data_IF_488775212642
#
_entry.id   IF_488775212642
#
_cell.length_a   1.000
_cell.length_b   1.000
_cell.length_c   1.000
_cell.angle_alpha   90.00
_cell.angle_beta   90.00
_cell.angle_gamma   90.00
#
_symmetry.space_group_name_H-M   'P 1'
#
loop_
_entity.id
_entity.type
_entity.pdbx_description
1 polymer ?
#
# COMPACT_ATOMS: atom_id res chain seq x y z
N UNK A 1 6.34 3.08 28.44
CA UNK A 1 5.83 1.95 29.54
C UNK A 1 4.75 1.39 28.95
N UNK A 2 4.33 0.74 29.96
CA UNK A 2 2.95 -0.42 29.67
C UNK A 2 1.75 0.60 29.30
N UNK A 3 1.42 1.35 29.65
CA UNK A 3 0.29 2.60 28.95
C UNK A 3 0.30 2.66 27.86
N UNK A 4 2.09 2.84 27.23
CA UNK A 4 2.14 3.32 26.04
C UNK A 4 2.21 2.15 25.09
N UNK A 5 2.68 0.92 25.62
CA UNK A 5 1.96 -0.28 24.76
C UNK A 5 0.93 -1.00 24.26
N UNK A 6 -0.27 -0.23 25.66
CA UNK A 6 -1.58 -0.53 25.45
C UNK A 6 -2.23 0.03 23.97
N UNK A 7 -1.86 1.77 24.22
CA UNK A 7 -1.79 2.34 23.07
C UNK A 7 -1.39 1.81 21.92
N UNK A 8 -0.27 1.58 21.63
CA UNK A 8 0.18 1.00 20.40
C UNK A 8 -0.50 -0.43 19.66
N UNK A 9 -0.78 -1.10 20.45
CA UNK A 9 -1.46 -2.37 20.35
C UNK A 9 -3.13 -1.75 19.97
N UNK A 10 -3.51 -0.97 20.47
CA UNK A 10 -4.98 -0.51 20.50
C UNK A 10 -5.07 0.00 19.07
N UNK A 11 -3.89 1.00 18.23
CA UNK A 11 -4.18 1.40 17.46
C UNK A 11 -4.12 0.56 15.83
N UNK A 12 -3.41 -1.00 15.98
CA UNK A 12 -3.67 -1.81 15.27
C UNK A 12 -4.51 -3.15 15.26
N UNK A 13 -5.29 -2.56 16.24
CA UNK A 13 -6.84 -3.53 16.74
C UNK A 13 -6.64 -4.80 17.11
N UNK A 14 -5.23 -4.29 17.95
CA UNK A 14 -4.77 -5.78 18.85
C UNK A 14 -4.73 -5.63 20.73
N UNK A 15 -4.58 -6.56 21.47
CA UNK A 15 -4.52 -6.50 22.63
C UNK A 15 -2.70 -6.43 23.11
N UNK A 16 -2.27 -5.94 24.01
CA UNK A 16 -1.25 -6.23 24.50
C UNK A 16 -0.90 -8.01 25.19
N UNK A 17 0.16 -8.74 24.97
CA UNK A 17 0.37 -9.92 24.61
C UNK A 17 -0.34 -10.77 25.87
N UNK A 18 -1.48 -11.38 25.67
CA UNK A 18 -1.87 -12.46 26.94
C UNK A 18 -1.08 -13.95 26.70
N UNK A 19 -0.62 -14.67 27.77
CA UNK A 19 -0.13 -16.07 27.17
C UNK A 19 -1.45 -16.64 28.14
N UNK A 20 -1.53 -17.44 27.48
CA UNK A 20 -3.02 -18.56 28.21
C UNK A 20 -2.53 -20.29 28.21
N UNK A 21 -1.43 -20.15 27.87
CA UNK A 21 -0.56 -21.73 28.48
C UNK A 21 0.48 -21.85 27.93
N UNK A 22 1.50 -22.99 28.01
CA UNK A 22 2.56 -22.78 28.39
C UNK A 22 3.35 -23.30 26.76
N UNK A 23 2.44 -23.40 26.18
CA UNK A 23 3.06 -23.72 24.63
C UNK A 23 3.06 -22.47 23.94
N UNK A 24 2.11 -21.59 24.30
CA UNK A 24 2.26 -20.05 24.18
C UNK A 24 3.73 -19.64 24.84
N UNK A 25 3.77 -20.06 25.93
CA UNK A 25 4.81 -19.23 26.63
C UNK A 25 6.64 -19.47 25.48
N UNK A 26 6.25 -21.00 25.89
CA UNK A 26 7.96 -21.08 24.67
C UNK A 26 7.78 -20.69 23.38
N UNK A 27 6.51 -20.26 22.55
CA UNK A 27 6.60 -19.95 21.34
C UNK A 27 6.86 -18.31 21.27
N UNK A 28 6.65 -17.96 22.25
CA UNK A 28 6.77 -16.49 22.53
C UNK A 28 8.44 -16.55 23.18
N UNK A 29 8.57 -17.13 23.68
CA UNK A 29 10.24 -16.93 24.59
C UNK A 29 11.01 -17.15 23.38
N UNK A 30 10.74 -18.76 22.65
CA UNK A 30 11.82 -18.70 21.49
C UNK A 30 11.97 -17.80 20.59
N UNK A 31 10.83 -16.97 19.91
CA UNK A 31 11.11 -15.39 18.92
C UNK A 31 11.58 -14.55 20.40
N UNK A 32 11.47 -14.04 20.90
CA UNK A 32 12.16 -13.38 21.87
C UNK A 32 13.49 -12.97 21.86
N UNK A 33 14.19 -14.82 21.92
CA UNK A 33 15.61 -14.58 22.06
C UNK A 33 16.08 -13.94 21.12
N UNK A 34 15.83 -13.58 19.86
CA UNK A 34 16.68 -12.81 18.94
C UNK A 34 16.62 -11.55 19.07
N UNK A 35 15.86 -11.08 19.91
CA UNK A 35 15.52 -9.29 20.35
C UNK A 35 16.14 -9.36 21.57
N UNK A 36 17.14 -10.22 22.12
CA UNK A 36 17.11 -9.97 24.10
C UNK A 36 18.58 -8.83 24.10
N UNK A 37 19.18 -8.67 22.38
CA UNK A 37 20.21 -7.42 22.79
C UNK A 37 19.23 -5.85 22.70
N UNK A 38 18.26 -5.95 22.28
CA UNK A 38 16.92 -4.35 21.79
C UNK A 38 16.39 -4.62 23.18
N UNK A 39 15.52 -5.21 24.16
CA UNK A 39 15.12 -5.50 25.07
C UNK A 39 14.85 -6.35 25.85
N UNK A 40 15.07 -6.07 27.31
CA UNK A 40 15.13 -7.27 28.28
C UNK A 40 13.79 -8.42 27.92
N UNK A 41 13.09 -7.49 27.84
CA UNK A 41 11.67 -8.80 27.71
C UNK A 41 10.75 -7.45 27.03
N UNK A 42 9.19 -7.71 27.17
CA UNK A 42 8.40 -7.41 26.53
C UNK A 42 7.23 -7.49 27.63
N UNK A 43 6.16 -5.88 27.47
CA UNK A 43 4.86 -6.22 28.39
C UNK A 43 4.20 -7.46 28.53
N UNK A 44 3.35 -7.36 29.20
CA UNK A 44 2.00 -8.47 29.32
C UNK A 44 1.06 -7.48 29.64
N UNK A 45 -0.25 -7.64 28.71
CA UNK A 45 -1.14 -6.72 28.92
C UNK A 45 -2.07 -7.25 30.51
N UNK A 46 -1.56 -7.98 31.40
CA UNK A 46 -2.01 -8.14 32.28
C UNK A 46 -2.45 -7.26 33.69
N UNK A 47 -3.63 -6.71 34.43
CA UNK A 47 -3.54 -5.99 35.23
C UNK A 47 -4.20 -6.78 36.51
N UNK A 48 -3.87 -6.08 37.81
CA UNK A 48 -4.48 -6.24 38.82
C UNK A 48 -6.06 -5.84 39.00
N UNK A 49 -6.80 -6.76 39.31
CA UNK A 49 -8.19 -6.67 39.85
C UNK A 49 -8.54 -6.78 41.43
N UNK A 50 -9.05 -5.23 41.89
CA UNK A 50 -8.91 -4.91 43.24
C UNK A 50 -9.42 -5.98 44.00
N UNK A 51 -11.02 -5.98 43.22
CA UNK A 51 -12.32 -6.45 43.22
C UNK A 51 -12.54 -8.26 43.88
N UNK A 52 -11.66 -9.00 42.69
CA UNK A 52 -11.10 -10.26 42.73
C UNK A 52 -9.90 -10.38 43.57
N UNK A 53 -8.90 -9.77 43.79
CA UNK A 53 -7.85 -10.08 44.53
C UNK A 53 -7.34 -10.59 43.20
N UNK A 54 -7.60 -10.60 42.04
CA UNK A 54 -6.53 -11.56 41.24
C UNK A 54 -5.77 -10.96 39.89
N UNK A 55 -4.84 -11.24 39.09
CA UNK A 55 -5.03 -10.97 37.75
C UNK A 55 -5.39 -11.13 36.94
N UNK A 56 -6.20 -10.37 36.20
CA UNK A 56 -7.15 -10.59 35.02
C UNK A 56 -6.06 -10.19 33.61
N UNK A 57 -6.79 -10.55 32.45
CA UNK A 57 -5.88 -10.27 30.86
C UNK A 57 -7.48 -8.88 30.24
N UNK A 58 -6.71 -8.61 29.10
CA UNK A 58 -7.49 -7.14 29.08
C UNK A 58 -9.23 -7.53 28.61
N UNK A 59 -9.36 -8.73 28.64
CA UNK A 59 -10.42 -9.24 28.09
C UNK A 59 -11.48 -9.73 29.67
N UNK A 60 -10.82 -8.85 30.68
CA UNK A 60 -11.13 -9.82 32.43
C UNK A 60 -11.31 -11.37 32.50
N UNK A 61 -11.19 -11.61 31.93
CA UNK A 61 -10.37 -13.37 32.35
C UNK A 61 -9.57 -13.82 33.32
N UNK A 62 -9.24 -14.31 34.39
CA UNK A 62 -8.48 -14.69 35.16
C UNK A 62 -7.49 -15.12 34.33
N UNK A 63 -5.97 -14.86 34.95
CA UNK A 63 -5.01 -15.04 34.26
C UNK A 63 -4.98 -16.91 35.10
N UNK A 64 -5.10 -17.75 34.60
CA UNK A 64 -4.92 -19.11 34.81
C UNK A 64 -4.16 -19.80 34.80
N UNK A 65 -3.12 -19.45 33.58
CA UNK A 65 -1.55 -19.96 33.37
C UNK A 65 -0.74 -18.89 33.62
N UNK A 66 0.27 -19.25 34.37
CA UNK A 66 2.00 -17.97 34.74
C UNK A 66 3.07 -18.95 34.87
N UNK A 67 3.93 -18.10 34.52
CA UNK A 67 5.63 -18.49 34.70
C UNK A 67 6.43 -17.63 35.37
N UNK A 68 5.74 -17.49 36.45
CA UNK A 68 6.58 -16.53 37.81
C UNK A 68 8.46 -16.67 38.07
N UNK A 69 8.55 -17.78 37.50
CA UNK A 69 10.20 -18.79 37.80
C UNK A 69 9.87 -19.08 39.52
N UNK A 70 11.06 -19.63 40.11
CA UNK A 70 10.81 -20.01 41.23
C UNK A 70 11.17 -18.74 42.90
N UNK A 71 11.12 -18.51 43.62
CA UNK A 71 10.97 -18.12 45.02
C UNK A 71 10.83 -16.59 45.33
N UNK A 72 10.26 -15.60 44.68
CA UNK A 72 10.62 -14.24 44.75
C UNK A 72 9.24 -13.19 43.83
N UNK A 73 9.08 -14.09 42.92
CA UNK A 73 7.46 -12.93 42.41
C UNK A 73 6.03 -13.94 42.08
N UNK A 74 6.20 -14.68 42.92
CA UNK A 74 4.55 -15.09 43.06
C UNK A 74 3.61 -14.55 43.65
N UNK A 75 2.37 -14.87 43.98
CA UNK A 75 0.94 -14.43 43.96
C UNK A 75 0.98 -13.02 44.97
N UNK A 76 1.52 -13.06 45.88
CA UNK A 76 2.02 -12.60 47.52
C UNK A 76 2.99 -10.99 46.62
N UNK A 77 3.42 -10.99 45.18
CA UNK A 77 3.55 -9.82 45.25
C UNK A 77 2.78 -8.44 44.13
N UNK A 78 1.67 -9.22 43.71
CA UNK A 78 0.73 -8.82 43.18
C UNK A 78 -0.04 -7.52 43.26
N UNK A 79 0.60 -6.32 43.03
CA UNK A 79 0.16 -5.23 43.49
C UNK A 79 -0.90 -4.32 42.56
N UNK A 80 -1.82 -3.32 42.99
CA UNK A 80 -2.60 -2.30 41.96
C UNK A 80 -1.44 -1.64 41.18
N UNK A 81 -0.32 -1.88 41.26
CA UNK A 81 0.65 -0.44 40.72
C UNK A 81 1.78 -1.04 40.22
N UNK A 82 1.37 -2.45 40.45
CA UNK A 82 2.81 -3.48 39.50
C UNK A 82 2.41 -3.56 38.10
N UNK A 83 3.35 -3.33 37.16
CA UNK A 83 3.37 -3.88 36.18
C UNK A 83 4.16 -5.52 35.47
N UNK A 84 3.84 -5.66 34.61
CA UNK A 84 4.40 -7.24 34.32
C UNK A 84 4.85 -7.60 33.09
N UNK A 85 5.76 -8.30 32.95
CA UNK A 85 6.94 -8.86 31.42
C UNK A 85 7.43 -9.81 31.71
N UNK A 86 7.37 -10.41 30.32
CA UNK A 86 8.17 -12.08 30.38
C UNK A 86 9.79 -11.60 29.46
N UNK A 87 10.56 -12.26 29.92
CA UNK A 87 12.07 -11.73 30.21
C UNK A 87 12.47 -12.35 28.81
N UNK A 88 12.94 -11.98 27.97
CA UNK A 88 13.37 -12.39 26.79
C UNK A 88 14.57 -13.76 26.98
N UNK A 89 15.18 -13.45 28.29
CA UNK A 89 16.48 -14.65 28.14
C UNK A 89 15.71 -16.02 28.38
N UNK A 90 14.88 -15.91 29.60
CA UNK A 90 14.64 -17.59 30.16
C UNK A 90 13.11 -17.56 30.06
N UNK A 91 12.08 -16.59 29.16
CA UNK A 91 10.47 -16.55 29.03
C UNK A 91 9.90 -16.49 30.51
N UNK A 92 10.65 -16.50 31.65
CA UNK A 92 9.72 -16.20 32.92
C UNK A 92 9.48 -15.18 33.11
N UNK A 93 8.43 -14.39 33.82
CA UNK A 93 7.38 -13.20 33.63
C UNK A 93 7.94 -12.91 35.02
N UNK A 94 7.77 -11.58 34.95
CA UNK A 94 8.61 -10.74 35.88
C UNK A 94 7.59 -9.16 36.75
N UNK A 95 7.78 -8.83 37.63
CA UNK A 95 7.05 -7.87 37.96
C UNK A 95 7.97 -6.64 38.19
N UNK A 96 7.61 -5.05 37.90
CA UNK A 96 8.12 -3.99 38.08
C UNK A 96 7.70 -2.71 37.71
N UNK A 97 8.25 -1.59 37.84
CA UNK A 97 7.62 -0.53 37.82
C UNK A 97 7.08 -0.42 36.56
N UNK A 98 5.43 0.62 35.97
CA UNK A 98 4.96 0.39 34.48
C UNK A 98 5.44 1.84 33.92
N UNK A 99 6.41 2.17 34.65
CA UNK A 99 7.14 3.59 33.49
C UNK A 99 8.31 3.08 32.90
N UNK A 100 8.80 1.76 32.89
CA UNK A 100 10.31 1.24 32.37
C UNK A 100 10.13 1.17 30.89
N UNK A 101 10.95 2.42 30.72
CA UNK A 101 10.75 2.39 28.87
C UNK A 101 11.96 1.43 27.99
N UNK A 102 12.44 0.57 28.59
CA UNK A 102 13.40 -0.91 28.36
C UNK A 102 12.53 -2.03 27.55
N UNK A 103 11.37 -2.11 27.66
CA UNK A 103 10.57 -3.22 27.20
C UNK A 103 9.77 -3.02 26.28
N UNK A 104 10.09 -3.71 25.15
CA UNK A 104 9.34 -4.08 23.64
C UNK A 104 7.41 -4.46 23.94
N UNK A 105 7.08 -4.52 23.13
CA UNK A 105 5.88 -4.71 23.61
C UNK A 105 5.25 -5.57 21.68
N UNK A 106 4.47 -6.79 22.06
CA UNK A 106 3.85 -7.39 21.31
C UNK A 106 2.01 -7.40 20.95
N UNK A 107 1.99 -7.35 20.10
CA UNK A 107 0.49 -7.15 19.48
C UNK A 107 -0.15 -7.99 19.39
N UNK A 108 -1.08 -8.88 20.53
CA UNK A 108 -2.10 -10.27 19.90
C UNK A 108 -3.25 -9.48 19.27
N UNK A 109 -3.37 -10.27 18.34
CA UNK A 109 -4.97 -10.35 17.68
C UNK A 109 -5.46 -11.19 17.58
N UNK A 110 -7.15 -11.34 17.64
CA UNK A 110 -7.60 -12.58 17.06
C UNK A 110 -7.66 -13.23 15.88
N UNK A 111 -7.39 -14.70 15.45
CA UNK A 111 -7.72 -15.01 14.40
C UNK A 111 -8.83 -14.58 13.82
N UNK A 112 -8.91 -13.58 13.13
CA UNK A 112 -10.24 -13.53 11.86
C UNK A 112 -10.72 -15.01 11.37
N UNK A 113 -11.76 -15.79 12.61
CA UNK A 113 -12.50 -16.34 11.69
C UNK A 113 -13.19 -16.13 10.45
N UNK A 114 -12.98 -16.01 9.16
CA UNK A 114 -13.95 -16.22 8.23
C UNK A 114 -15.03 -14.93 8.77
N UNK A 115 -14.59 -14.00 8.70
CA UNK A 115 -15.92 -13.01 8.62
C UNK A 115 -15.24 -12.51 7.31
N UNK A 116 -15.88 -12.58 5.95
CA UNK A 116 -16.02 -12.49 4.92
C UNK A 116 -15.21 -11.43 5.22
N UNK A 117 -13.77 -11.68 4.10
CA UNK A 117 -12.42 -10.71 3.63
C UNK A 117 -13.49 -9.18 3.05
N UNK A 118 -13.86 -8.14 3.95
CA UNK A 118 -14.28 -6.78 4.14
C UNK A 118 -13.02 -6.96 2.47
N UNK A 119 -13.23 -6.76 1.56
CA UNK A 119 -12.78 -6.97 0.49
C UNK A 119 -11.63 -5.28 0.54
N UNK A 120 -10.34 -5.52 0.59
CA UNK A 120 -9.38 -4.40 0.23
C UNK A 120 -10.11 -3.86 -0.83
N UNK A 121 -9.92 -2.49 -0.37
CA UNK A 121 -10.58 -1.50 -0.99
C UNK A 121 -10.00 -1.59 -2.70
N UNK A 122 -8.96 -1.92 -2.63
CA UNK A 122 -8.39 -2.81 -4.03
C UNK A 122 -9.31 -3.38 -5.04
N UNK A 123 -10.32 -4.04 -4.69
CA UNK A 123 -11.74 -4.87 -5.33
C UNK A 123 -12.36 -3.70 -5.53
N UNK A 124 -12.53 -2.56 -5.45
CA UNK A 124 -13.87 -1.76 -6.07
C UNK A 124 -12.95 -1.28 -7.17
N UNK A 125 -11.89 -0.67 -7.10
CA UNK A 125 -11.05 -0.17 -8.47
C UNK A 125 -11.06 -0.73 -9.31
N UNK A 126 -11.25 -2.16 -9.26
CA UNK A 126 -10.71 -3.08 -10.36
C UNK A 126 -11.75 -3.13 -11.52
N UNK A 127 -13.04 -2.97 -11.21
CA UNK A 127 -14.09 -2.62 -11.76
C UNK A 127 -14.20 -0.87 -12.66
N UNK A 128 -13.55 -0.06 -12.18
CA UNK A 128 -13.26 0.96 -12.78
C UNK A 128 -12.24 1.07 -13.69
N UNK A 129 -11.11 0.45 -13.40
CA UNK A 129 -9.75 0.32 -14.21
C UNK A 129 -9.97 -0.11 -15.20
N UNK A 130 -11.16 -1.59 -14.96
CA UNK A 130 -11.12 -2.36 -16.57
C UNK A 130 -12.07 -1.29 -17.40
N UNK A 131 -13.26 -0.57 -16.74
CA UNK A 131 -13.68 0.35 -17.50
C UNK A 131 -13.05 1.37 -18.27
N UNK A 132 -12.05 2.30 -17.35
CA UNK A 132 -11.09 2.92 -18.33
C UNK A 132 -10.42 2.50 -19.18
N UNK A 133 -9.73 1.58 -19.02
CA UNK A 133 -8.85 0.92 -19.98
C UNK A 133 -9.74 0.84 -21.89
N UNK A 134 -10.54 -0.10 -21.18
CA UNK A 134 -11.61 -0.89 -22.05
C UNK A 134 -12.34 0.48 -22.84
N UNK A 135 -12.40 2.08 -22.49
CA UNK A 135 -13.05 3.17 -22.75
C UNK A 135 -11.79 3.92 -24.09
N UNK A 136 -10.18 3.94 -23.18
CA UNK A 136 -9.32 4.70 -24.20
C UNK A 136 -9.03 3.70 -24.91
N UNK A 137 -9.02 2.10 -24.63
CA UNK A 137 -8.45 1.53 -25.98
C UNK A 137 -9.57 1.54 -27.65
N UNK A 138 -11.21 1.78 -26.87
CA UNK A 138 -12.02 2.48 -27.83
C UNK A 138 -11.82 3.35 -29.03
N UNK A 139 -11.75 4.44 -27.54
CA UNK A 139 -10.98 6.11 -28.21
C UNK A 139 -9.75 5.76 -29.28
N UNK A 140 -9.11 5.13 -28.33
CA UNK A 140 -7.40 5.17 -29.59
C UNK A 140 -7.70 4.37 -31.16
N UNK A 141 -8.72 3.54 -31.01
CA UNK A 141 -8.89 3.13 -32.32
C UNK A 141 -9.85 3.95 -32.90
N UNK A 142 -11.33 4.17 -32.75
CA UNK A 142 -12.27 5.35 -33.21
C UNK A 142 -11.52 6.36 -33.77
N UNK A 143 -10.54 7.11 -33.14
CA UNK A 143 -10.17 8.38 -33.28
C UNK A 143 -9.20 8.07 -34.85
N UNK A 144 -8.14 7.19 -35.38
CA UNK A 144 -7.60 7.01 -35.98
C UNK A 144 -8.59 6.60 -37.43
N UNK A 145 -9.38 5.83 -37.24
CA UNK A 145 -10.72 5.47 -38.50
C UNK A 145 -11.25 6.22 -39.05
N UNK A 146 -12.33 7.56 -38.15
CA UNK A 146 -12.81 8.05 -38.38
C UNK A 146 -11.58 9.68 -39.17
N UNK A 147 -10.77 10.00 -38.62
CA UNK A 147 -9.55 10.54 -39.33
C UNK A 147 -9.47 9.95 -40.81
N UNK A 148 -9.31 8.56 -40.98
CA UNK A 148 -8.50 7.63 -41.74
C UNK A 148 -9.84 7.76 -43.05
N UNK A 149 -11.53 7.64 -42.80
CA UNK A 149 -12.50 8.06 -43.17
C UNK A 149 -12.82 9.13 -43.75
N UNK A 150 -12.94 10.25 -42.55
CA UNK A 150 -12.69 11.01 -43.44
C UNK A 150 -11.66 12.21 -44.39
N UNK A 151 -10.35 11.91 -44.18
CA UNK A 151 -9.35 12.18 -45.20
C UNK A 151 -9.75 11.24 -46.60
N UNK A 152 -10.13 10.20 -46.46
CA UNK A 152 -10.82 9.29 -48.07
C UNK A 152 -11.96 10.04 -48.46
N UNK A 153 -12.94 10.34 -47.67
CA UNK A 153 -14.05 11.15 -48.12
C UNK A 153 -13.62 12.54 -48.45
N UNK A 154 -12.78 13.25 -48.17
CA UNK A 154 -12.42 14.60 -48.65
C UNK A 154 -11.18 14.00 -49.88
N UNK A 155 -10.72 13.01 -49.74
CA UNK A 155 -9.99 12.69 -51.73
C UNK A 155 -11.27 12.06 -52.49
N UNK A 156 -12.10 11.84 -52.03
CA UNK A 156 -13.24 11.60 -53.04
C UNK A 156 -14.24 13.11 -53.16
N UNK A 157 -14.25 13.82 -52.41
CA UNK A 157 -15.06 14.54 -52.74
C UNK A 157 -14.00 15.78 -53.87
N UNK A 158 -12.38 15.74 -53.70
CA UNK A 158 -11.95 16.31 -54.91
C UNK A 158 -12.17 15.54 -56.03
N UNK A 159 -12.62 14.40 -56.15
CA UNK A 159 -12.20 13.20 -57.16
C UNK A 159 -12.99 13.03 -58.20
N UNK A 160 -13.54 13.98 -58.15
CA UNK A 160 -14.63 14.52 -59.55
C UNK A 160 -14.79 15.79 -60.38
N UNK A 161 -13.40 15.46 -60.45
CA UNK A 161 -13.45 16.85 -61.62
C UNK A 161 -12.91 15.69 -63.18
N UNK A 162 -14.21 15.23 -63.76
CA UNK A 162 -13.98 14.72 -65.35
C UNK A 162 -13.21 15.46 -66.19
N UNK A 163 -11.94 15.19 -66.54
CA UNK A 163 -10.68 15.52 -67.21
C UNK A 163 -11.67 14.94 -68.66
N UNK A 164 -12.35 15.68 -69.57
CA UNK A 164 -12.43 14.80 -71.37
C UNK A 164 -11.28 14.83 -71.83
N UNK A 165 -11.15 13.65 -72.13
CA UNK A 165 -10.04 13.40 -73.02
C UNK A 165 -11.08 13.61 -74.47
N UNK A 166 -10.38 14.20 -75.38
CA UNK A 166 -10.96 13.82 -76.89
C UNK A 166 -9.70 14.12 -77.60
N UNK A 167 -9.44 13.52 -78.74
CA UNK A 167 -7.62 13.73 -79.35
C UNK A 167 -7.18 14.61 -79.75
N UNK A 168 -6.03 15.05 -79.62
CA UNK A 168 -5.25 16.15 -80.88
C UNK A 168 -4.10 15.65 -81.81
N UNK A 169 -4.94 15.72 -83.06
CA UNK A 169 -4.32 14.74 -84.23
C UNK A 169 -3.04 15.62 -84.48
N UNK A 170 -2.10 14.85 -84.74
CA UNK A 170 -0.40 15.10 -85.15
C UNK A 170 -0.49 16.44 -85.90
N UNK A 171 0.24 17.27 -85.40
CA UNK A 171 1.53 18.34 -85.66
C UNK A 171 2.54 18.88 -85.60
N UNK A 172 3.73 18.17 -86.13
CA UNK A 172 5.17 18.76 -85.69
C UNK A 172 4.95 20.21 -86.20
N UNK A 173 6.87 21.08 -86.06
CA UNK A 173 7.75 20.34 -84.91
C UNK A 173 7.90 21.77 -84.48
N UNK A 174 8.92 21.88 -83.79
CA UNK A 174 10.03 22.99 -83.15
C UNK A 174 9.38 23.68 -82.17
N UNK A 175 10.46 23.69 -80.59
CA UNK A 175 10.86 25.11 -80.12
C UNK A 175 11.80 25.03 -78.54
N UNK A 176 13.02 24.91 -78.63
CA UNK A 176 13.85 24.48 -78.21
C UNK A 176 14.01 25.90 -77.26
N UNK A 177 14.09 26.01 -75.56
CA UNK A 177 15.14 26.81 -74.80
C UNK A 177 14.60 26.36 -73.30
N UNK A 178 15.31 25.68 -72.68
CA UNK A 178 16.21 26.22 -71.51
C UNK A 178 16.18 27.66 -70.50
N UNK A 179 15.94 27.36 -69.49
CA UNK A 179 16.12 27.79 -68.43
C UNK A 179 15.95 27.42 -66.68
N UNK A 180 17.05 26.69 -66.46
CA UNK A 180 17.81 26.82 -64.98
C UNK A 180 18.13 28.03 -64.76
N UNK A 181 18.52 28.58 -63.36
CA UNK A 181 19.65 29.76 -63.28
C UNK A 181 18.85 30.90 -62.92
N UNK A 182 18.88 31.20 -61.71
CA UNK A 182 19.39 31.52 -60.66
C UNK A 182 18.71 32.13 -58.78
N UNK A 183 19.49 32.09 -58.01
CA UNK A 183 18.59 32.52 -56.69
C UNK A 183 19.85 34.13 -56.58
N UNK A 184 19.53 34.77 -56.62
CA UNK A 184 20.53 36.15 -55.39
C UNK A 184 19.31 37.12 -55.62
N UNK A 185 19.44 37.96 -54.99
CA UNK A 185 19.90 38.17 -53.44
C UNK A 185 18.91 38.77 -52.56
N UNK A 186 19.80 38.73 -51.44
CA UNK A 186 19.04 39.43 -49.77
C UNK A 186 19.31 40.86 -50.15
N UNK A 187 18.22 41.41 -49.78
CA UNK A 187 18.92 42.78 -48.46
C UNK A 187 17.68 43.48 -47.95
N UNK A 188 17.85 43.88 -46.88
CA UNK A 188 16.52 44.74 -45.97
C UNK A 188 16.47 45.76 -45.97
N UNK A 189 15.60 46.25 -45.83
CA UNK A 189 14.86 46.88 -44.57
C UNK A 189 13.96 48.26 -44.61
N UNK A 190 13.52 47.89 -43.96
CA UNK A 190 11.90 49.17 -43.41
C UNK A 190 12.16 50.62 -43.65
N UNK A 191 11.52 51.38 -43.79
CA UNK A 191 10.81 52.42 -43.78
C UNK A 191 10.25 53.09 -45.05
N UNK A 192 9.02 53.65 -44.60
CA UNK A 192 8.50 54.41 -43.85
C UNK A 192 6.75 55.13 -44.35
N UNK A 193 6.19 54.78 -43.53
CA UNK A 193 4.82 55.72 -43.42
C UNK A 193 3.76 55.52 -41.96
#
# INVERSE_FOLDING_TARGET
GQKEAVKKCQKVGGMVLSIEDEMENIFIWQHLQVYESQAKGVWLGMSFNPKGGTLVWHDNTAVNYSNWGQHDTGPSMISPNSCYWIQSSNGVWRLGSCSNVTMGVICKTTRVKGSSISKPAFLENTKTIVVVILSSLALCALVPVALYLYKRRWISERGTFESARYSRTNASPSESAEKNILVSDMEMNEQQD
#
